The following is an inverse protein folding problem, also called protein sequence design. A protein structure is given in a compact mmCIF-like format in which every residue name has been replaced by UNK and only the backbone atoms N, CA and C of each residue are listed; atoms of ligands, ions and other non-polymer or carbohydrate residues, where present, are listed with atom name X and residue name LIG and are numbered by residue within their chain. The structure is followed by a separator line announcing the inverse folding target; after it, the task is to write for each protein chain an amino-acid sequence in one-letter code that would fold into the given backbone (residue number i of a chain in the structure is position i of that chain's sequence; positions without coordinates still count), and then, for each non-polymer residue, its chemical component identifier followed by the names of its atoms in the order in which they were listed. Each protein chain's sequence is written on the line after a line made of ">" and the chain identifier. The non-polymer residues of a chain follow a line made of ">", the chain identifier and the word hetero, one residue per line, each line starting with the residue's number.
data_IF_663269959797
#
_entry.id   IF_663269959797
#
_cell.length_a   1.000
_cell.length_b   1.000
_cell.length_c   1.000
_cell.angle_alpha   90.00
_cell.angle_beta   90.00
_cell.angle_gamma   90.00
#
_symmetry.space_group_name_H-M   'P 1'
#
loop_
_entity.id
_entity.type
_entity.pdbx_description
1 polymer ?
#
# COMPACT_ATOMS: atom_id res chain seq x y z
N UNK A 1 -60.21 -22.17 -43.26
CA UNK A 1 -58.27 -22.06 -43.72
C UNK A 1 -58.78 -21.02 -42.51
N UNK A 2 -58.23 -21.44 -41.03
CA UNK A 2 -58.42 -20.18 -40.15
C UNK A 2 -56.56 -19.95 -39.63
N UNK A 3 -56.01 -19.23 -40.55
CA UNK A 3 -54.54 -18.48 -39.74
C UNK A 3 -54.39 -18.35 -38.21
N UNK A 4 -53.63 -19.27 -37.48
CA UNK A 4 -53.79 -18.87 -36.26
C UNK A 4 -52.52 -17.87 -35.94
N UNK A 5 -52.76 -16.79 -35.33
CA UNK A 5 -51.44 -15.80 -34.92
C UNK A 5 -50.62 -16.66 -33.94
N UNK A 6 -48.89 -16.03 -34.71
CA UNK A 6 -48.07 -16.66 -33.64
C UNK A 6 -47.71 -15.38 -32.81
N UNK A 7 -48.08 -15.41 -31.45
CA UNK A 7 -47.60 -14.67 -30.50
C UNK A 7 -46.04 -14.88 -30.27
N UNK A 8 -45.30 -13.73 -30.85
CA UNK A 8 -44.15 -13.85 -30.51
C UNK A 8 -43.91 -12.60 -29.64
N UNK A 9 -43.48 -14.15 -28.32
CA UNK A 9 -43.49 -13.23 -26.72
C UNK A 9 -41.74 -12.88 -26.46
N UNK A 10 -41.20 -11.18 -27.01
CA UNK A 10 -40.42 -10.45 -26.89
C UNK A 10 -39.68 -11.04 -24.82
N UNK A 11 -38.93 -12.22 -24.79
CA UNK A 11 -38.22 -12.11 -23.73
C UNK A 11 -37.37 -10.83 -23.46
N UNK A 12 -37.63 -10.08 -22.76
CA UNK A 12 -36.67 -8.53 -22.53
C UNK A 12 -35.82 -9.00 -21.83
N UNK A 13 -34.28 -9.57 -21.93
CA UNK A 13 -33.78 -10.14 -20.81
C UNK A 13 -33.06 -8.73 -20.23
N UNK A 14 -33.51 -8.28 -18.84
CA UNK A 14 -33.01 -7.33 -17.84
C UNK A 14 -31.55 -7.65 -17.91
N UNK A 15 -30.23 -7.23 -18.11
CA UNK A 15 -29.10 -7.63 -17.60
C UNK A 15 -29.08 -6.51 -16.26
N UNK A 16 -29.09 -7.19 -15.28
CA UNK A 16 -28.72 -6.28 -13.93
C UNK A 16 -27.31 -6.45 -13.44
N UNK A 17 -26.93 -5.53 -14.50
CA UNK A 17 -25.44 -4.83 -13.67
C UNK A 17 -24.88 -5.13 -12.57
N UNK A 18 -24.72 -5.68 -12.07
CA UNK A 18 -23.94 -5.09 -10.63
C UNK A 18 -23.13 -4.99 -10.50
N UNK A 19 -22.73 -3.89 -10.69
CA UNK A 19 -21.58 -2.89 -9.79
C UNK A 19 -21.29 -3.41 -8.61
N UNK A 20 -20.09 -3.97 -9.22
CA UNK A 20 -19.29 -4.82 -7.95
C UNK A 20 -18.98 -3.52 -7.58
N UNK A 21 -18.40 -2.92 -5.66
CA UNK A 21 -17.96 -2.06 -5.36
C UNK A 21 -16.54 -2.65 -5.85
N UNK A 22 -15.81 -1.59 -6.26
CA UNK A 22 -14.14 -1.87 -6.50
C UNK A 22 -13.30 -1.59 -4.86
N UNK A 23 -13.27 -2.25 -4.85
CA UNK A 23 -12.31 -2.55 -3.69
C UNK A 23 -10.67 -1.68 -4.05
N UNK A 24 -11.08 -0.21 -4.24
CA UNK A 24 -10.46 0.42 -4.19
C UNK A 24 -10.21 1.41 -2.92
N UNK A 25 -10.23 1.09 -2.01
CA UNK A 25 -9.66 2.43 -0.85
C UNK A 25 -8.89 1.83 -0.09
N UNK A 26 -7.79 1.22 0.41
CA UNK A 26 -7.02 1.29 1.34
C UNK A 26 -7.32 2.75 1.49
N UNK A 27 -8.15 3.12 2.51
CA UNK A 27 -8.47 4.66 3.05
C UNK A 27 -7.07 4.73 4.03
N UNK A 28 -7.00 5.80 4.20
CA UNK A 28 -5.88 6.16 5.31
C UNK A 28 -6.88 6.03 6.74
N UNK A 29 -7.58 5.63 6.86
CA UNK A 29 -8.10 4.87 8.02
C UNK A 29 -7.69 3.99 8.61
N UNK A 30 -7.17 2.65 7.42
CA UNK A 30 -6.60 1.28 8.45
C UNK A 30 -5.52 2.07 8.93
N UNK A 31 -4.74 3.36 9.56
CA UNK A 31 -3.56 3.26 9.65
C UNK A 31 -4.12 4.16 10.93
N UNK A 32 -3.51 3.89 12.22
CA UNK A 32 -4.21 4.46 13.63
C UNK A 32 -2.48 5.76 13.58
N UNK A 33 -3.05 6.79 13.26
CA UNK A 33 -2.02 8.31 12.70
C UNK A 33 -1.52 8.80 14.50
N UNK A 34 -2.24 8.28 15.24
CA UNK A 34 -1.89 8.83 16.71
C UNK A 34 -0.87 7.84 17.25
N UNK A 35 -0.49 6.79 16.79
CA UNK A 35 0.92 6.07 17.01
C UNK A 35 1.80 6.19 15.98
N UNK A 36 3.12 5.79 16.46
CA UNK A 36 4.29 5.92 16.21
C UNK A 36 4.75 4.63 16.35
N UNK A 37 5.38 4.26 15.24
CA UNK A 37 6.50 2.81 15.70
C UNK A 37 7.90 3.22 14.78
N UNK A 38 8.64 2.34 15.19
CA UNK A 38 10.02 2.22 14.65
C UNK A 38 10.84 1.04 14.17
N UNK A 39 10.65 0.14 12.92
CA UNK A 39 10.91 -0.75 12.60
C UNK A 39 12.19 -0.56 11.99
N UNK A 40 12.89 -1.66 12.96
CA UNK A 40 14.05 -1.76 12.38
C UNK A 40 14.26 -2.75 11.30
N UNK A 41 14.83 -2.67 10.03
CA UNK A 41 14.57 -3.80 9.00
C UNK A 41 15.98 -3.43 7.79
N UNK A 42 15.33 -4.45 7.52
CA UNK A 42 16.51 -4.73 5.85
C UNK A 42 15.36 -4.50 5.02
N UNK A 43 16.31 -3.46 3.73
CA UNK A 43 14.83 -3.25 2.61
C UNK A 43 15.13 -4.64 1.77
N UNK A 44 13.81 -5.50 1.40
CA UNK A 44 13.78 -6.14 0.44
C UNK A 44 13.11 -6.13 -0.75
N UNK A 45 12.38 -5.06 -1.26
CA UNK A 45 12.10 -4.15 -2.49
C UNK A 45 11.35 -2.40 -1.98
N UNK A 46 12.16 -2.05 -3.02
CA UNK A 46 11.22 -0.70 -3.20
C UNK A 46 10.71 -0.19 -4.52
N UNK A 47 9.36 0.27 -4.29
CA UNK A 47 8.84 -0.28 -5.25
C UNK A 47 8.06 1.22 -5.65
N UNK A 48 8.58 2.20 -6.76
CA UNK A 48 8.57 3.60 -7.29
C UNK A 48 7.40 3.42 -8.24
N UNK A 49 5.83 3.45 -7.44
CA UNK A 49 4.58 3.38 -8.57
C UNK A 49 3.58 3.81 -7.85
N UNK A 50 2.77 4.03 -8.88
CA UNK A 50 1.58 5.34 -8.85
C UNK A 50 0.22 4.44 -8.31
N UNK A 51 -0.62 4.72 -7.47
CA UNK A 51 -0.73 5.85 -6.98
C UNK A 51 0.30 6.38 -5.76
N UNK A 52 0.93 5.07 -4.75
CA UNK A 52 1.62 5.28 -3.82
C UNK A 52 3.39 4.38 -4.36
N UNK A 53 4.10 4.55 -3.61
CA UNK A 53 5.58 4.06 -3.39
C UNK A 53 5.27 2.76 -2.55
N UNK A 54 5.86 1.94 -2.72
CA UNK A 54 5.86 0.83 -1.57
C UNK A 54 6.85 0.89 -0.99
N UNK A 55 7.67 0.48 0.41
CA UNK A 55 8.93 -0.06 0.67
C UNK A 55 8.28 -1.50 1.73
N UNK A 56 9.06 -2.77 1.25
CA UNK A 56 9.07 -3.63 1.91
C UNK A 56 10.27 -4.08 2.38
N UNK A 57 10.40 -4.59 3.80
CA UNK A 57 11.23 -4.64 4.89
C UNK A 57 11.44 -6.05 5.50
N UNK A 58 12.10 -6.38 5.67
CA UNK A 58 11.94 -7.26 6.76
C UNK A 58 12.59 -7.32 8.30
N UNK A 59 11.68 -7.52 9.03
CA UNK A 59 12.04 -7.11 10.02
C UNK A 59 11.88 -7.80 11.42
N UNK A 60 13.07 -8.40 12.34
CA UNK A 60 12.95 -9.74 13.17
C UNK A 60 12.28 -8.95 14.12
N UNK A 61 11.01 -9.93 14.56
CA UNK A 61 10.58 -9.90 15.95
C UNK A 61 11.26 -10.41 16.99
N UNK A 62 10.38 -9.72 18.21
CA UNK A 62 11.73 -10.50 19.38
C UNK A 62 11.97 -11.80 19.87
N UNK A 63 10.85 -12.53 19.33
CA UNK A 63 11.35 -14.01 19.15
C UNK A 63 12.23 -14.18 18.18
N UNK A 64 12.93 -13.74 17.53
CA UNK A 64 13.84 -13.82 16.54
C UNK A 64 13.88 -14.50 15.17
N UNK A 65 12.39 -14.21 14.94
CA UNK A 65 11.98 -14.52 13.36
C UNK A 65 11.64 -13.10 12.45
N UNK A 66 11.58 -13.55 11.15
CA UNK A 66 12.07 -12.31 10.18
C UNK A 66 10.38 -12.46 10.01
N UNK A 67 10.12 -11.18 9.86
CA UNK A 67 8.84 -10.94 9.86
C UNK A 67 8.93 -9.68 8.33
N UNK A 68 8.07 -9.96 7.43
CA UNK A 68 7.96 -9.13 6.44
C UNK A 68 6.98 -8.11 6.59
N UNK A 69 7.27 -6.35 6.29
CA UNK A 69 6.78 -5.52 6.42
C UNK A 69 6.24 -4.55 5.10
N UNK A 70 5.07 -4.31 5.02
CA UNK A 70 5.07 -3.28 4.18
C UNK A 70 4.27 -1.66 4.11
N UNK A 71 5.57 -1.16 3.64
CA UNK A 71 5.18 0.59 4.03
C UNK A 71 4.46 1.19 2.48
N UNK A 72 3.60 1.62 3.57
CA UNK A 72 2.87 2.41 1.94
C UNK A 72 3.65 3.80 2.10
N UNK A 73 3.67 4.84 0.86
CA UNK A 73 4.30 5.92 1.19
C UNK A 73 3.60 6.76 0.45
N UNK A 74 4.19 7.76 0.02
CA UNK A 74 3.51 9.28 -1.11
C UNK A 74 3.27 8.97 -2.60
N UNK A 75 3.00 9.55 -3.25
CA UNK A 75 2.47 10.04 -4.68
C UNK A 75 4.04 10.03 -4.90
N UNK A 76 4.66 9.48 -5.82
CA UNK A 76 5.86 9.72 -6.61
C UNK A 76 5.71 11.20 -7.11
N UNK A 77 5.12 11.63 -7.93
CA UNK A 77 5.63 12.55 -8.00
C UNK A 77 5.91 13.51 -7.20
N UNK A 78 5.12 14.18 -5.63
CA UNK A 78 5.16 14.81 -4.79
C UNK A 78 6.56 14.61 -4.21
N UNK A 79 7.23 13.01 -3.72
CA UNK A 79 8.59 12.79 -3.28
C UNK A 79 9.24 13.25 -4.16
N UNK A 80 9.40 12.96 -5.71
CA UNK A 80 10.63 13.15 -6.70
C UNK A 80 10.59 15.14 -6.09
N UNK A 81 9.30 15.30 -6.55
CA UNK A 81 9.87 17.03 -6.10
C UNK A 81 10.57 17.29 -4.44
N UNK A 82 9.76 16.92 -3.27
CA UNK A 82 11.25 16.54 -2.59
C UNK A 82 12.18 15.84 -1.53
N UNK A 83 12.94 15.27 -2.99
CA UNK A 83 14.55 14.85 -3.32
C UNK A 83 14.43 13.52 -3.67
N UNK A 84 13.47 12.68 -3.58
CA UNK A 84 13.48 11.72 -3.29
C UNK A 84 13.81 10.88 -5.04
N UNK A 85 13.95 9.87 -4.89
CA UNK A 85 14.30 9.06 -6.23
C UNK A 85 13.77 7.45 -6.51
N UNK A 86 13.39 6.95 -7.50
CA UNK A 86 13.46 5.25 -7.75
C UNK A 86 14.71 4.79 -6.84
N UNK A 87 15.99 5.01 -6.70
CA UNK A 87 16.75 4.51 -6.24
C UNK A 87 17.00 4.90 -4.39
N UNK A 88 16.01 5.75 -4.11
CA UNK A 88 16.20 5.89 -2.80
C UNK A 88 16.55 5.21 -1.70
N UNK A 89 15.68 4.01 -1.74
CA UNK A 89 16.30 2.57 -1.22
C UNK A 89 16.28 1.46 -1.95
N UNK A 90 17.75 1.14 -1.60
CA UNK A 90 17.93 -0.49 -2.65
C UNK A 90 17.78 -1.57 -1.85
N UNK A 91 17.72 -3.22 -2.63
CA UNK A 91 17.55 -4.25 -1.88
C UNK A 91 19.03 -4.31 -0.79
N UNK A 92 18.93 -4.76 0.24
CA UNK A 92 19.77 -4.66 1.18
C UNK A 92 20.43 -3.86 2.13
N UNK A 93 19.71 -2.57 1.83
CA UNK A 93 19.89 -1.30 2.79
C UNK A 93 18.92 -1.91 4.04
N UNK A 94 20.54 -1.12 5.16
CA UNK A 94 19.60 -1.40 6.64
C UNK A 94 19.14 -0.12 6.80
N UNK A 95 17.77 -0.03 7.27
CA UNK A 95 17.22 0.68 7.72
C UNK A 95 16.19 0.87 9.52
N UNK A 96 16.19 2.05 9.58
CA UNK A 96 14.75 2.42 10.44
C UNK A 96 14.08 3.04 9.62
N UNK A 97 12.25 2.54 9.66
CA UNK A 97 11.76 3.11 9.41
C UNK A 97 10.44 3.49 10.38
N UNK A 98 10.16 4.93 10.12
CA UNK A 98 8.91 5.17 10.93
C UNK A 98 7.87 5.36 10.56
N UNK A 99 6.74 5.01 11.12
CA UNK A 99 5.24 5.00 10.88
C UNK A 99 4.34 4.92 11.31
N UNK A 100 3.04 4.77 11.17
CA UNK A 100 2.20 4.57 11.82
C UNK A 100 1.09 2.68 11.63
N UNK A 101 1.18 2.59 12.27
CA UNK A 101 0.82 0.71 12.42
C UNK A 101 -0.51 0.56 11.87
N UNK A 102 -1.00 0.01 11.16
CA UNK A 102 -2.52 -0.35 11.11
C UNK A 102 -3.08 -0.85 11.79
N UNK A 103 -4.50 -0.36 12.26
CA UNK A 103 -5.12 -0.82 13.34
C UNK A 103 -5.24 -1.77 13.69
N UNK A 104 -5.59 -2.65 12.87
CA UNK A 104 -5.34 -4.04 13.18
C UNK A 104 -4.83 -5.03 13.69
N UNK A 105 -3.64 -4.69 13.35
CA UNK A 105 -2.18 -5.01 13.88
C UNK A 105 -1.85 -5.72 12.79
N UNK A 106 -2.17 -5.50 11.78
CA UNK A 106 -1.70 -6.46 10.65
C UNK A 106 -0.12 -5.48 10.13
N UNK A 107 0.97 -5.84 9.59
CA UNK A 107 2.00 -5.76 8.98
C UNK A 107 2.47 -5.19 7.96
N UNK A 108 1.81 -4.22 8.16
CA UNK A 108 2.00 -2.78 7.72
C UNK A 108 2.06 -1.65 8.21
N UNK A 109 2.68 0.22 7.57
CA UNK A 109 2.75 1.09 8.06
C UNK A 109 2.41 1.97 7.49
N UNK A 110 2.05 3.22 7.48
CA UNK A 110 1.91 4.61 7.38
C UNK A 110 3.35 4.93 6.70
N UNK A 111 3.91 5.39 5.96
CA UNK A 111 5.78 5.95 6.20
C UNK A 111 5.41 7.33 6.65
N UNK A 112 6.25 7.76 7.68
CA UNK A 112 6.26 9.02 8.31
C UNK A 112 7.84 9.28 8.33
N UNK A 113 8.83 8.58 8.15
CA UNK A 113 10.17 9.01 7.99
C UNK A 113 11.42 7.65 8.01
N UNK A 114 12.69 7.85 7.68
CA UNK A 114 13.57 6.78 7.48
C UNK A 114 14.76 7.64 7.84
N UNK A 115 15.90 6.60 8.05
CA UNK A 115 17.19 6.57 8.16
C UNK A 115 17.88 5.54 7.95
N UNK A 116 18.99 5.62 6.96
CA UNK A 116 19.57 4.81 6.69
C UNK A 116 21.07 4.49 7.51
N UNK A 117 21.59 3.61 6.83
CA UNK A 117 23.05 3.36 7.63
C UNK A 117 23.56 4.26 7.50
N UNK A 118 24.04 4.70 6.26
CA UNK A 118 24.98 6.29 6.47
C UNK A 118 24.34 7.34 7.33
N UNK A 119 23.18 7.44 7.62
CA UNK A 119 22.63 8.26 8.70
C UNK A 119 22.03 9.19 7.97
N UNK A 120 21.83 9.61 6.33
CA UNK A 120 20.95 10.20 5.65
C UNK A 120 19.68 9.56 5.97
N UNK A 121 18.51 10.74 6.11
CA UNK A 121 17.15 10.56 5.81
C UNK A 121 16.04 10.90 5.49
N UNK A 122 15.09 10.28 4.67
CA UNK A 122 13.66 10.74 4.47
C UNK A 122 12.56 11.12 5.15
N UNK A 123 11.86 11.99 4.31
CA UNK A 123 10.91 11.95 5.06
C UNK A 123 11.18 12.93 7.07
N UNK A 124 9.95 12.74 8.02
CA UNK A 124 10.15 13.17 9.30
C UNK A 124 11.08 12.25 10.12
N UNK A 125 12.26 12.25 10.47
CA UNK A 125 13.11 11.20 11.41
C UNK A 125 14.03 12.31 12.02
N UNK A 126 13.14 12.54 13.18
CA UNK A 126 13.58 13.42 14.19
C UNK A 126 13.67 12.61 15.63
#
# INVERSE_FOLDING_TARGET
>A
MTRKPIILSAVALLAVGASLPGIAHHSANMFDRSQTIDLVGEVVEFQWTSPHIWIQINVENEAGEIEEWSIEGGVPNRLYRAGWRPNSFEQGDQVIIRGSPMRDGGKAALFIGARLDDGSTLGRFE
#
